data_IF_774021276536
#
_entry.id   IF_774021276536
#
_cell.length_a   1.000
_cell.length_b   1.000
_cell.length_c   1.000
_cell.angle_alpha   90.00
_cell.angle_beta   90.00
_cell.angle_gamma   90.00
#
_symmetry.space_group_name_H-M   'P 1'
#
loop_
_entity.id
_entity.type
_entity.pdbx_description
1 polymer ?
#
# COMPACT_ATOMS: atom_id res chain seq x y z
N UNK A 1 6.30 4.43 6.04
CA UNK A 1 6.04 5.94 5.77
C UNK A 1 6.62 6.40 6.89
N UNK A 2 8.40 6.35 6.85
CA UNK A 2 8.98 7.05 7.94
C UNK A 2 9.07 8.68 7.90
N UNK A 3 8.50 9.31 6.83
CA UNK A 3 8.41 10.60 6.90
C UNK A 3 6.77 11.29 6.67
N UNK A 4 5.74 10.61 6.90
CA UNK A 4 4.42 10.93 7.14
C UNK A 4 3.84 11.86 5.54
N UNK A 5 4.75 11.60 4.76
CA UNK A 5 4.22 11.74 3.00
C UNK A 5 3.48 11.39 2.55
N UNK A 6 2.17 11.20 2.61
CA UNK A 6 0.90 10.34 1.85
C UNK A 6 0.74 10.82 0.78
N UNK A 7 0.83 12.08 0.44
CA UNK A 7 0.87 12.18 -1.12
C UNK A 7 1.53 12.15 -1.99
N UNK A 8 3.36 11.84 -1.91
CA UNK A 8 4.20 11.12 -2.14
C UNK A 8 3.71 9.66 -2.37
N UNK A 9 3.28 9.05 -1.16
CA UNK A 9 3.28 8.00 -1.53
C UNK A 9 1.92 7.24 -2.56
N UNK A 10 1.16 8.34 -2.78
CA UNK A 10 -0.11 7.49 -3.79
C UNK A 10 0.91 7.97 -4.76
N UNK A 11 1.08 9.55 -5.36
CA UNK A 11 1.81 9.37 -6.17
C UNK A 11 3.22 8.96 -6.90
N UNK A 12 3.95 8.02 -6.12
CA UNK A 12 4.79 7.18 -6.33
C UNK A 12 4.33 6.03 -6.74
N UNK A 13 2.94 5.45 -6.39
CA UNK A 13 2.02 4.24 -6.43
C UNK A 13 1.47 4.43 -7.82
N UNK A 14 0.90 5.50 -8.24
CA UNK A 14 0.14 6.06 -9.51
C UNK A 14 0.94 5.88 -10.33
N UNK A 15 2.35 5.86 -10.29
CA UNK A 15 3.57 6.31 -11.50
C UNK A 15 3.73 4.79 -11.98
N UNK A 16 3.14 3.63 -11.58
CA UNK A 16 3.53 1.93 -12.06
C UNK A 16 2.37 1.79 -12.06
N UNK A 17 0.92 2.13 -11.52
CA UNK A 17 -0.59 1.24 -11.26
C UNK A 17 -1.19 2.30 -11.53
N UNK A 18 -2.26 2.45 -12.53
CA UNK A 18 -3.52 3.40 -12.26
C UNK A 18 -4.34 3.09 -11.30
N UNK A 19 -4.79 1.75 -10.74
CA UNK A 19 -5.68 1.64 -9.77
C UNK A 19 -4.83 0.79 -8.39
N UNK A 20 -4.49 1.36 -7.70
CA UNK A 20 -3.58 0.89 -6.98
C UNK A 20 -4.45 0.92 -4.97
N UNK A 21 -6.29 1.56 -5.37
CA UNK A 21 -6.77 1.16 -4.68
C UNK A 21 -7.41 -0.09 -3.97
N UNK A 22 -7.41 -0.74 -5.94
CA UNK A 22 -7.83 -1.45 -5.79
C UNK A 22 -6.94 -3.11 -5.51
N UNK A 23 -5.79 -2.38 -6.10
CA UNK A 23 -4.92 -3.86 -5.73
C UNK A 23 -4.33 -3.65 -4.48
N UNK A 24 -4.06 -2.86 -4.05
CA UNK A 24 -3.95 -3.12 -2.42
C UNK A 24 -5.08 -4.08 -1.71
N UNK A 25 -5.67 -4.05 -2.22
CA UNK A 25 -7.47 -5.12 -1.41
C UNK A 25 -7.06 -6.58 -1.98
N UNK A 26 -6.66 -6.52 -3.71
CA UNK A 26 -7.43 -7.87 -4.12
C UNK A 26 -6.25 -8.39 -4.68
N UNK A 27 -4.95 -8.18 -4.48
CA UNK A 27 -3.81 -8.89 -4.34
C UNK A 27 -3.72 -9.89 -3.47
N UNK A 28 -3.36 -11.08 -4.16
CA UNK A 28 -2.55 -12.29 -3.45
C UNK A 28 -1.52 -11.85 -2.81
N UNK A 29 -1.23 -11.35 -1.59
CA UNK A 29 -0.02 -11.00 -0.84
C UNK A 29 1.28 -11.73 -0.56
N UNK A 30 0.64 -13.31 -0.10
CA UNK A 30 1.04 -14.51 0.18
C UNK A 30 2.25 -14.90 -1.08
N UNK A 31 1.55 -15.20 -2.20
CA UNK A 31 2.15 -15.49 -3.09
C UNK A 31 2.73 -14.78 -4.01
N UNK A 32 2.89 -13.24 -3.60
CA UNK A 32 4.06 -12.11 -4.38
C UNK A 32 4.37 -11.88 -3.29
N UNK A 33 4.47 -10.30 -3.07
CA UNK A 33 5.51 -9.34 -2.26
C UNK A 33 5.60 -9.79 -0.81
N UNK A 34 4.49 -10.43 0.14
CA UNK A 34 4.93 -11.51 1.06
C UNK A 34 5.53 -12.46 0.48
N UNK A 35 5.34 -13.16 0.01
CA UNK A 35 5.85 -14.47 0.04
C UNK A 35 7.12 -14.62 -0.22
N UNK A 36 7.98 -13.40 -1.32
CA UNK A 36 9.43 -12.80 -1.26
C UNK A 36 10.02 -12.18 -0.48
N UNK A 37 9.42 -11.56 0.95
CA UNK A 37 9.76 -10.75 1.77
C UNK A 37 11.09 -11.88 2.51
N UNK A 38 12.62 -10.82 2.75
CA UNK A 38 13.41 -11.09 2.96
C UNK A 38 13.68 -10.84 4.10
N UNK A 39 12.56 -10.60 4.97
CA UNK A 39 13.04 -9.79 6.67
C UNK A 39 11.63 -10.91 7.41
N UNK A 40 10.92 -11.88 6.57
CA UNK A 40 9.78 -12.47 7.13
C UNK A 40 9.89 -13.66 8.34
N UNK A 41 11.25 -14.11 8.46
CA UNK A 41 11.80 -15.32 9.45
C UNK A 41 11.94 -14.51 10.28
N UNK A 42 12.39 -13.17 10.55
CA UNK A 42 12.96 -12.46 11.71
C UNK A 42 12.19 -11.65 12.27
N UNK A 43 11.32 -11.05 11.71
CA UNK A 43 9.72 -9.66 12.05
C UNK A 43 8.81 -10.06 11.44
N UNK A 44 8.40 -11.00 10.75
CA UNK A 44 7.24 -10.93 10.08
C UNK A 44 7.02 -10.66 8.89
N UNK A 45 6.18 -10.88 7.48
CA UNK A 45 6.00 -10.53 6.23
C UNK A 45 5.59 -8.77 6.20
N UNK A 46 6.55 -8.32 5.60
CA UNK A 46 5.85 -6.73 5.33
C UNK A 46 4.44 -6.67 4.59
N UNK A 47 4.01 -6.55 5.23
CA UNK A 47 1.81 -6.29 4.40
C UNK A 47 1.89 -4.95 3.50
N UNK A 48 2.74 -5.27 2.02
CA UNK A 48 2.79 -4.07 1.33
C UNK A 48 1.59 -3.50 0.94
N UNK A 49 0.62 -4.63 0.32
CA UNK A 49 -0.92 -4.47 -0.58
C UNK A 49 -1.48 -3.86 1.00
N UNK A 50 -1.86 -4.11 2.10
CA UNK A 50 -2.00 -3.02 3.19
C UNK A 50 -1.73 -1.74 3.44
N UNK A 51 -0.34 -1.92 3.47
CA UNK A 51 -0.19 -0.61 3.47
C UNK A 51 -0.19 0.52 2.22
N UNK A 52 -0.22 -0.45 0.46
CA UNK A 52 -1.03 0.24 -0.26
C UNK A 52 -2.33 1.00 -0.19
N UNK A 53 -3.34 -0.11 0.32
CA UNK A 53 -4.90 0.60 0.51
C UNK A 53 -4.95 1.24 1.38
N UNK A 54 -3.76 1.66 2.10
CA UNK A 54 -3.96 2.60 3.05
C UNK A 54 -3.79 3.94 3.22
N UNK A 55 -2.57 4.26 2.46
CA UNK A 55 -2.21 5.56 1.91
C UNK A 55 -3.26 6.28 0.99
N UNK A 56 -3.82 5.29 0.21
CA UNK A 56 -4.75 5.30 -0.32
C UNK A 56 -6.18 5.83 0.00
N UNK A 57 -6.87 4.87 0.83
CA UNK A 57 -7.61 5.20 1.69
C UNK A 57 -7.39 6.44 2.75
N UNK A 58 -6.33 6.80 3.05
CA UNK A 58 -6.18 8.10 3.87
C UNK A 58 -5.82 9.06 3.16
N UNK A 59 -5.36 9.48 1.89
CA UNK A 59 -5.44 10.48 0.42
C UNK A 59 -7.30 10.44 0.41
N UNK A 60 -8.01 9.32 0.36
CA UNK A 60 -9.79 9.76 -0.35
C UNK A 60 -10.25 10.47 1.27
N UNK A 61 -9.75 9.90 2.31
CA UNK A 61 -10.09 11.28 3.54
C UNK A 61 -10.11 11.89 3.92
N UNK A 62 -8.55 12.55 3.40
CA UNK A 62 -7.88 13.93 3.18
C UNK A 62 -8.70 14.62 2.16
N UNK A 63 -9.42 14.05 0.93
CA UNK A 63 -9.79 14.79 0.15
C UNK A 63 -11.19 15.11 0.05
N UNK A 64 -11.99 14.37 1.06
CA UNK A 64 -13.61 14.05 1.45
C UNK A 64 -14.45 13.46 0.79
N UNK A 65 -13.49 12.44 0.32
CA UNK A 65 -14.41 11.22 -0.56
C UNK A 65 -15.06 10.01 0.24
N UNK A 66 -14.20 10.06 1.36
CA UNK A 66 -14.44 8.83 2.39
C UNK A 66 -15.16 9.73 3.65
N UNK A 67 -16.68 9.73 3.87
CA UNK A 67 -16.66 10.86 5.13
C UNK A 67 -16.60 9.54 6.45
#
# INVERSE_FOLDING_TARGET
MKAGNIDAAVELSHQTNTLPEITGRVCPQDRLCEGACTIRDEHGAVTIATLNATFQIRRWRKVGVLT
#
